data_IF_200351818068
#
_entry.id   IF_200351818068
#
_cell.length_a   1.000
_cell.length_b   1.000
_cell.length_c   1.000
_cell.angle_alpha   90.00
_cell.angle_beta   90.00
_cell.angle_gamma   90.00
#
_symmetry.space_group_name_H-M   'P 1'
#
loop_
_entity.id
_entity.type
_entity.pdbx_description
1 polymer ?
#
# COMPACT_ATOMS: atom_id res chain seq x y z
N UNK A 1 25.15 -24.44 38.96
CA UNK A 1 25.09 -23.48 38.32
C UNK A 1 24.43 -22.38 38.05
N UNK A 2 23.74 -20.91 38.47
CA UNK A 2 22.73 -20.35 38.42
C UNK A 2 22.61 -19.86 36.54
N UNK A 3 21.31 -20.32 36.48
CA UNK A 3 21.17 -20.31 35.14
C UNK A 3 19.96 -19.38 34.23
N UNK A 4 19.67 -18.23 35.60
CA UNK A 4 19.14 -17.07 35.28
C UNK A 4 19.43 -16.16 34.82
N UNK A 5 19.19 -15.19 34.35
CA UNK A 5 19.75 -13.83 34.17
C UNK A 5 19.49 -13.24 35.31
N UNK A 6 20.23 -11.74 35.49
CA UNK A 6 19.71 -10.70 36.54
C UNK A 6 18.54 -10.10 36.00
N UNK A 7 17.60 -9.95 37.16
CA UNK A 7 16.04 -9.61 36.86
C UNK A 7 16.60 -8.04 36.24
N UNK A 8 17.36 -7.24 36.52
CA UNK A 8 18.22 -5.60 36.16
C UNK A 8 18.35 -5.88 35.14
N UNK A 9 19.26 -6.66 34.66
CA UNK A 9 19.60 -6.42 32.78
C UNK A 9 18.65 -6.97 32.12
N UNK A 10 17.65 -7.86 32.26
CA UNK A 10 15.97 -7.69 31.73
C UNK A 10 15.53 -6.44 31.75
N UNK A 11 15.09 -6.28 32.96
CA UNK A 11 14.95 -5.15 32.74
C UNK A 11 15.21 -3.64 31.73
N UNK A 12 16.27 -3.23 31.90
CA UNK A 12 16.85 -2.76 31.02
C UNK A 12 17.09 -2.81 29.55
N UNK A 13 17.10 -4.10 29.58
CA UNK A 13 17.16 -4.51 28.03
C UNK A 13 15.59 -4.52 27.21
N UNK A 14 14.41 -4.95 28.00
CA UNK A 14 13.15 -4.45 27.68
C UNK A 14 13.09 -3.23 27.67
N UNK A 15 13.69 -2.27 28.57
CA UNK A 15 13.37 -0.80 28.16
C UNK A 15 13.79 -0.18 26.71
N UNK A 16 14.77 -0.68 26.50
CA UNK A 16 16.13 -0.29 25.44
C UNK A 16 14.80 -0.93 24.24
N UNK A 17 14.47 -2.26 24.26
CA UNK A 17 13.56 -2.51 23.25
C UNK A 17 12.18 -2.17 23.30
N UNK A 18 12.06 -1.41 24.06
CA UNK A 18 10.73 -0.82 23.95
C UNK A 18 10.74 0.22 23.61
N UNK A 19 11.70 1.23 23.36
CA UNK A 19 12.06 2.57 23.04
C UNK A 19 12.13 1.96 21.47
N UNK A 20 13.08 0.85 21.01
CA UNK A 20 13.04 1.01 19.60
C UNK A 20 11.71 -0.03 18.84
N UNK A 21 11.30 -0.37 19.85
CA UNK A 21 9.71 -0.88 18.94
C UNK A 21 8.77 -0.37 18.74
N UNK A 22 8.95 1.00 20.43
CA UNK A 22 7.59 2.32 19.39
C UNK A 22 8.33 3.48 17.96
N UNK A 23 9.64 3.59 17.94
CA UNK A 23 10.42 3.99 16.66
C UNK A 23 10.09 3.32 15.44
N UNK A 24 10.06 2.18 15.39
CA UNK A 24 9.67 0.89 14.36
C UNK A 24 8.38 1.13 14.35
N UNK A 25 7.41 1.20 15.13
CA UNK A 25 5.99 0.82 15.00
C UNK A 25 5.75 2.38 14.20
N UNK A 26 6.44 3.24 14.84
CA UNK A 26 5.90 4.89 14.36
C UNK A 26 6.24 4.81 13.23
N UNK A 27 7.53 4.59 12.27
CA UNK A 27 8.32 4.51 11.13
C UNK A 27 7.59 3.33 9.89
N UNK A 28 6.86 2.43 10.49
CA UNK A 28 5.86 1.11 9.78
C UNK A 28 5.14 0.88 10.28
N UNK A 29 3.66 1.61 10.30
CA UNK A 29 2.54 2.04 11.35
C UNK A 29 1.79 0.80 10.85
N UNK A 30 2.28 0.10 9.52
CA UNK A 30 1.45 -1.22 8.89
C UNK A 30 0.29 -0.92 7.73
N UNK A 31 -0.18 -1.51 7.86
CA UNK A 31 -1.75 -1.48 6.60
C UNK A 31 -2.81 -1.28 7.61
N UNK A 32 -3.60 -0.16 7.43
CA UNK A 32 -4.68 -0.09 8.08
C UNK A 32 -5.84 -0.63 7.84
N UNK A 33 -6.70 -0.81 9.23
CA UNK A 33 -7.23 -2.25 9.44
C UNK A 33 -8.54 -2.47 8.55
N UNK A 34 -8.87 -1.67 7.37
CA UNK A 34 -9.56 -1.10 6.11
C UNK A 34 -9.40 -2.52 5.14
N UNK A 35 -10.16 -3.17 3.89
CA UNK A 35 -10.00 -3.27 2.97
C UNK A 35 -8.80 -2.50 2.26
N UNK A 36 -7.60 -3.07 2.15
CA UNK A 36 -6.55 -2.39 1.14
C UNK A 36 -6.56 -2.90 -0.41
N UNK A 37 -6.93 -2.10 -1.47
CA UNK A 37 -6.77 -2.81 -2.66
C UNK A 37 -5.29 -3.74 -3.06
N UNK A 38 -5.16 -4.51 -3.32
CA UNK A 38 -4.28 -5.46 -3.62
C UNK A 38 -4.49 -5.27 -5.14
N UNK A 39 -3.65 -4.85 -6.12
CA UNK A 39 -3.15 -5.17 -7.48
C UNK A 39 -2.21 -6.18 -7.80
N UNK A 40 -2.12 -7.04 -8.26
CA UNK A 40 -1.33 -8.61 -8.31
C UNK A 40 -0.89 -8.03 -10.27
N UNK A 41 0.56 -7.86 -10.32
CA UNK A 41 1.15 -8.25 -11.72
C UNK A 41 2.45 -9.32 -11.76
N UNK A 42 2.37 -9.86 -12.90
CA UNK A 42 3.21 -10.97 -12.77
C UNK A 42 4.22 -10.52 -13.86
N UNK A 43 5.56 -10.94 -13.20
CA UNK A 43 6.36 -10.00 -14.01
C UNK A 43 7.66 -10.84 -14.20
N UNK A 44 8.56 -10.95 -15.31
CA UNK A 44 9.79 -11.76 -14.81
C UNK A 44 11.05 -11.08 -13.74
N UNK A 45 11.10 -11.59 -13.24
CA UNK A 45 12.03 -11.42 -11.88
C UNK A 45 13.56 -10.40 -12.24
N UNK A 46 13.87 -10.47 -13.53
CA UNK A 46 14.78 -10.00 -14.13
C UNK A 46 14.60 -8.79 -14.39
N UNK A 47 13.54 -7.92 -14.03
CA UNK A 47 12.80 -6.74 -14.44
C UNK A 47 12.19 -6.02 -13.05
N UNK A 48 12.34 -6.43 -12.21
CA UNK A 48 11.63 -6.24 -10.92
C UNK A 48 12.65 -5.36 -10.85
N UNK A 49 12.87 -3.89 -10.00
CA UNK A 49 13.52 -2.93 -9.41
C UNK A 49 13.01 -2.14 -8.45
N UNK A 50 13.55 -1.13 -8.11
CA UNK A 50 12.80 -0.59 -6.68
C UNK A 50 12.23 0.34 -6.67
N UNK A 51 11.65 0.76 -8.23
CA UNK A 51 11.08 1.82 -8.99
C UNK A 51 9.95 1.01 -9.47
N UNK A 52 9.85 -0.43 -9.74
CA UNK A 52 8.91 -0.75 -10.61
C UNK A 52 7.21 -0.20 -10.04
N UNK A 53 7.16 -0.45 -8.86
CA UNK A 53 6.05 -0.03 -8.63
C UNK A 53 5.22 1.68 -9.42
N UNK A 54 6.00 2.50 -8.81
CA UNK A 54 5.70 4.03 -8.85
C UNK A 54 5.66 4.23 -10.35
N UNK A 55 6.49 3.32 -11.35
CA UNK A 55 6.48 3.34 -12.95
C UNK A 55 5.30 2.87 -13.60
N UNK A 56 5.19 1.45 -13.14
CA UNK A 56 3.86 0.75 -13.50
C UNK A 56 2.88 1.96 -13.03
N UNK A 57 2.39 2.40 -11.92
CA UNK A 57 1.35 2.98 -12.06
C UNK A 57 1.81 4.72 -12.55
N UNK A 58 2.54 4.81 -12.85
CA UNK A 58 2.16 6.52 -14.23
C UNK A 58 1.96 5.65 -15.46
N UNK A 59 2.54 4.53 -15.78
CA UNK A 59 1.81 3.77 -16.65
C UNK A 59 0.72 3.89 -16.94
N UNK A 60 -0.34 3.42 -16.14
CA UNK A 60 -1.58 2.70 -15.63
C UNK A 60 -2.31 4.56 -15.87
N UNK A 61 -2.05 5.41 -15.12
CA UNK A 61 -2.55 6.72 -15.20
C UNK A 61 -2.28 7.14 -16.52
N UNK A 62 -1.40 7.70 -16.80
CA UNK A 62 -1.33 8.03 -18.88
C UNK A 62 -2.62 7.10 -19.07
N UNK A 63 -2.87 5.77 -19.59
CA UNK A 63 -3.64 4.83 -19.91
C UNK A 63 -4.91 5.95 -19.49
N UNK A 64 -4.95 5.51 -18.29
CA UNK A 64 -6.36 6.53 -17.83
C UNK A 64 -7.01 7.55 -18.47
N UNK A 65 -6.05 8.67 -18.67
CA UNK A 65 -5.54 9.90 -19.36
C UNK A 65 -6.41 9.74 -20.85
N UNK A 66 -5.65 8.72 -21.63
CA UNK A 66 -5.59 8.37 -22.67
C UNK A 66 -7.65 8.26 -22.92
N UNK A 67 -7.49 7.15 -22.56
CA UNK A 67 -8.95 6.24 -22.75
C UNK A 67 -10.24 6.24 -21.63
N UNK A 68 -9.77 6.73 -20.85
CA UNK A 68 -10.92 6.87 -20.21
C UNK A 68 -10.96 8.18 -19.08
N UNK A 69 -10.88 9.45 -19.52
CA UNK A 69 -10.18 11.24 -19.21
C UNK A 69 -11.50 11.87 -18.52
N UNK A 70 -12.63 10.79 -18.20
CA UNK A 70 -14.16 11.49 -17.52
C UNK A 70 -14.55 10.41 -17.27
N UNK A 71 -15.61 10.24 -16.29
CA UNK A 71 -16.31 9.48 -15.30
C UNK A 71 -17.39 8.70 -16.29
N UNK A 72 -17.83 9.81 -17.49
CA UNK A 72 -18.68 8.90 -18.41
C UNK A 72 -17.91 7.72 -19.18
N UNK A 73 -16.83 8.01 -20.00
CA UNK A 73 -15.69 7.10 -20.16
C UNK A 73 -15.44 5.71 -20.08
N UNK A 74 -14.78 6.15 -18.11
CA UNK A 74 -14.09 5.20 -17.76
C UNK A 74 -15.66 4.01 -17.57
N UNK A 75 -16.93 4.54 -17.52
CA UNK A 75 -17.81 3.75 -17.14
C UNK A 75 -18.51 3.14 -18.67
N UNK A 76 -18.28 3.06 -19.49
CA UNK A 76 -18.78 3.42 -20.86
C UNK A 76 -17.56 2.02 -20.81
N UNK A 77 -16.59 2.16 -20.68
CA UNK A 77 -15.31 0.98 -20.61
C UNK A 77 -15.45 -0.07 -19.92
N UNK A 78 -15.71 -0.22 -19.13
CA UNK A 78 -16.13 -1.02 -17.93
C UNK A 78 -17.93 -1.58 -17.62
N UNK A 79 -18.11 -1.02 -18.64
CA UNK A 79 -20.03 -1.56 -18.65
C UNK A 79 -20.73 -1.09 -17.50
N UNK A 80 -20.46 0.24 -16.82
CA UNK A 80 -21.42 0.52 -15.72
C UNK A 80 -21.52 2.05 -15.87
N UNK A 81 -21.86 2.29 -17.27
CA UNK A 81 -22.45 4.09 -17.24
C UNK A 81 -23.37 4.89 -16.85
N UNK A 82 -24.31 4.07 -16.44
CA UNK A 82 -25.70 4.19 -15.45
C UNK A 82 -25.39 3.59 -13.97
N UNK A 83 -24.50 3.75 -13.32
CA UNK A 83 -24.22 3.40 -12.11
C UNK A 83 -23.87 4.71 -11.36
N UNK A 84 -25.07 4.85 -10.00
CA UNK A 84 -25.47 6.01 -9.64
C UNK A 84 -24.23 7.01 -8.67
N UNK A 85 -23.18 5.76 -8.43
CA UNK A 85 -21.61 6.36 -8.25
C UNK A 85 -21.00 6.57 -9.11
N UNK A 86 -21.21 6.64 -10.33
CA UNK A 86 -19.97 6.75 -11.39
C UNK A 86 -18.89 8.22 -10.75
N UNK A 87 -19.17 9.08 -10.62
CA UNK A 87 -18.48 10.13 -10.25
C UNK A 87 -17.07 9.79 -9.29
N UNK A 88 -17.89 9.14 -8.33
CA UNK A 88 -17.36 8.66 -6.70
C UNK A 88 -16.20 7.26 -7.06
N UNK A 89 -16.84 6.43 -7.97
CA UNK A 89 -15.57 5.79 -8.70
C UNK A 89 -14.89 6.59 -9.22
N UNK A 90 -15.11 7.36 -10.32
CA UNK A 90 -13.76 7.62 -10.95
C UNK A 90 -12.79 8.89 -10.30
N UNK A 91 -13.25 9.65 -9.32
CA UNK A 91 -12.20 10.12 -8.79
C UNK A 91 -11.64 9.15 -7.57
N UNK A 92 -12.13 7.94 -6.90
CA UNK A 92 -11.22 6.91 -6.28
C UNK A 92 -10.22 6.31 -7.22
N UNK A 93 -10.64 5.82 -8.53
CA UNK A 93 -9.30 5.44 -9.63
C UNK A 93 -9.00 6.58 -9.72
N UNK A 94 -8.64 7.80 -9.40
CA UNK A 94 -8.02 8.46 -9.82
C UNK A 94 -6.70 8.95 -8.80
N UNK A 95 -7.29 8.45 -7.90
CA UNK A 95 -6.60 8.75 -6.40
C UNK A 95 -5.54 7.85 -6.44
#
# INVERSE_FOLDING_TARGET
>A
MKTSLDPSAVAEANDALKSANLAFAKAHPGEGEGRQPVHTVYGGAQLFAADSVPKLGAIALRAMDTYAPDAESLGRAVGISSHPALSTIDARVRE
#
